data_IF_350408792804
#
_entry.id   IF_350408792804
#
_cell.length_a   1.000
_cell.length_b   1.000
_cell.length_c   1.000
_cell.angle_alpha   90.00
_cell.angle_beta   90.00
_cell.angle_gamma   90.00
#
_symmetry.space_group_name_H-M   'P 1'
#
loop_
_entity.id
_entity.type
_entity.pdbx_description
1 polymer ?
#
# COMPACT_ATOMS: atom_id res chain seq x y z
N UNK A 1 -11.47 -0.69 74.60
CA UNK A 1 -12.91 -0.70 74.36
C UNK A 1 -12.44 -0.41 72.78
N UNK A 2 -12.42 -1.57 72.16
CA UNK A 2 -11.65 -1.56 71.04
C UNK A 2 -13.48 -1.42 69.51
N UNK A 3 -13.40 -0.66 69.18
CA UNK A 3 -14.63 -0.22 68.26
C UNK A 3 -14.44 -0.98 66.71
N UNK A 4 -15.13 -2.25 66.75
CA UNK A 4 -15.07 -2.77 65.70
C UNK A 4 -16.36 -1.99 64.22
N UNK A 5 -15.39 -1.15 63.37
CA UNK A 5 -15.89 -0.93 62.03
C UNK A 5 -16.70 -1.91 61.61
N UNK A 6 -17.71 -1.75 61.40
CA UNK A 6 -18.82 -2.91 60.09
C UNK A 6 -17.99 -2.27 58.51
N UNK A 7 -17.80 -3.42 58.03
CA UNK A 7 -17.36 -3.24 56.35
C UNK A 7 -18.91 -3.33 55.63
N UNK A 8 -18.83 -1.61 55.05
CA UNK A 8 -20.43 -1.57 54.03
C UNK A 8 -20.10 -2.31 53.14
N UNK A 9 -21.32 -2.99 53.39
CA UNK A 9 -21.57 -4.15 51.89
C UNK A 9 -22.26 -3.35 51.20
N UNK A 10 -21.79 -3.14 49.87
CA UNK A 10 -21.48 -3.19 48.40
C UNK A 10 -23.06 -3.46 48.01
N UNK A 11 -23.71 -2.26 47.30
CA UNK A 11 -25.13 -2.56 46.76
C UNK A 11 -24.92 -3.47 45.60
N UNK A 12 -25.73 -4.45 44.97
CA UNK A 12 -25.50 -5.80 44.46
C UNK A 12 -25.83 -5.13 42.85
N UNK A 13 -26.51 -3.64 42.95
CA UNK A 13 -26.39 -2.91 41.64
C UNK A 13 -25.59 -3.14 41.34
N UNK A 14 -24.40 -2.02 42.07
CA UNK A 14 -23.21 -1.37 41.78
C UNK A 14 -22.23 -2.63 40.77
N UNK A 15 -22.76 -3.72 41.74
CA UNK A 15 -21.74 -4.76 40.95
C UNK A 15 -22.42 -5.13 39.62
N UNK A 16 -24.06 -5.28 39.30
CA UNK A 16 -23.97 -5.45 38.06
C UNK A 16 -24.12 -4.73 36.86
N UNK A 17 -23.79 -3.72 37.20
CA UNK A 17 -23.79 -2.39 36.41
C UNK A 17 -21.83 -2.06 36.06
N UNK A 18 -20.71 -2.53 37.09
CA UNK A 18 -19.57 -3.00 36.71
C UNK A 18 -19.33 -4.17 35.70
N UNK A 19 -20.50 -5.13 35.86
CA UNK A 19 -20.12 -6.73 35.21
C UNK A 19 -20.70 -6.03 34.03
N UNK A 20 -21.47 -5.47 33.23
CA UNK A 20 -22.33 -4.89 32.25
C UNK A 20 -21.18 -4.30 31.33
N UNK A 21 -20.49 -3.31 31.89
CA UNK A 21 -19.36 -1.97 31.29
C UNK A 21 -18.42 -3.42 30.75
N UNK A 22 -18.01 -4.08 31.67
CA UNK A 22 -16.86 -4.87 31.50
C UNK A 22 -17.84 -6.05 30.08
N UNK A 23 -19.09 -6.57 30.25
CA UNK A 23 -18.92 -7.43 28.93
C UNK A 23 -19.25 -6.79 27.45
N UNK A 24 -19.63 -5.22 27.56
CA UNK A 24 -19.72 -4.32 26.85
C UNK A 24 -18.26 -4.16 25.95
N UNK A 25 -17.53 -3.71 26.79
CA UNK A 25 -16.23 -4.02 26.34
C UNK A 25 -15.33 -5.28 25.51
N UNK A 26 -15.86 -6.17 26.29
CA UNK A 26 -15.34 -7.33 25.29
C UNK A 26 -16.44 -7.61 24.20
N UNK A 27 -17.10 -7.38 24.07
CA UNK A 27 -18.03 -7.38 22.71
C UNK A 27 -18.21 -6.51 21.45
N UNK A 28 -16.92 -4.85 21.66
CA UNK A 28 -16.47 -4.68 20.59
C UNK A 28 -15.68 -5.44 19.70
N UNK A 29 -16.62 -5.47 18.16
CA UNK A 29 -15.75 -6.12 17.11
C UNK A 29 -14.16 -5.46 17.04
N UNK A 30 -13.44 -6.14 16.47
CA UNK A 30 -11.95 -5.84 15.94
C UNK A 30 -12.49 -4.81 15.08
N UNK A 31 -12.17 -3.26 15.20
CA UNK A 31 -12.49 -2.27 14.12
C UNK A 31 -11.03 -2.71 13.13
N UNK A 32 -12.15 -3.44 11.81
CA UNK A 32 -11.25 -3.47 10.72
C UNK A 32 -10.66 -2.42 10.55
N UNK A 33 -9.42 -2.48 10.03
CA UNK A 33 -8.70 -1.24 9.49
C UNK A 33 -9.48 -0.52 8.45
N UNK A 34 -9.99 0.83 8.32
CA UNK A 34 -10.38 1.78 6.94
C UNK A 34 -9.60 1.21 6.06
N UNK A 35 -10.02 1.23 4.74
CA UNK A 35 -9.02 1.29 3.02
C UNK A 35 -7.88 2.48 3.32
N UNK A 36 -7.17 1.82 3.20
CA UNK A 36 -6.39 2.89 2.63
C UNK A 36 -6.49 4.13 1.70
N UNK A 37 -6.69 5.39 1.82
CA UNK A 37 -6.87 6.21 0.89
C UNK A 37 -5.85 7.34 0.25
N UNK A 38 -4.69 7.36 1.47
CA UNK A 38 -3.67 8.04 0.94
C UNK A 38 -2.35 7.25 1.27
N UNK A 39 -1.18 7.51 0.88
CA UNK A 39 0.30 7.45 0.88
C UNK A 39 1.13 8.26 1.32
N UNK A 40 1.90 7.73 1.85
CA UNK A 40 3.36 8.59 2.43
C UNK A 40 4.14 8.04 2.00
N UNK A 41 5.13 8.84 1.51
CA UNK A 41 6.20 8.32 1.24
C UNK A 41 7.64 9.46 1.94
N UNK A 42 8.51 8.60 2.24
CA UNK A 42 9.15 9.00 3.19
C UNK A 42 10.68 8.50 2.63
N UNK A 43 11.77 9.62 2.42
CA UNK A 43 13.19 9.55 2.74
C UNK A 43 13.94 9.43 3.82
N UNK A 44 14.57 7.82 3.99
CA UNK A 44 15.72 7.68 5.43
C UNK A 44 16.93 7.66 4.69
N UNK A 45 17.75 8.53 6.23
CA UNK A 45 19.21 8.31 5.90
C UNK A 45 19.97 7.09 6.07
N UNK A 46 21.00 6.95 5.76
CA UNK A 46 22.02 6.00 5.54
C UNK A 46 21.72 5.34 7.35
N UNK A 47 22.09 6.22 7.97
CA UNK A 47 21.84 5.86 9.58
C UNK A 47 20.53 5.20 9.86
N UNK A 48 19.69 5.35 8.92
CA UNK A 48 18.53 3.87 8.73
C UNK A 48 17.90 4.44 9.86
N UNK A 49 17.68 5.90 10.67
CA UNK A 49 16.79 6.61 11.47
C UNK A 49 16.27 7.89 11.03
N UNK A 50 17.21 8.70 10.35
CA UNK A 50 17.06 10.13 10.19
C UNK A 50 16.02 10.58 8.65
N UNK A 51 14.74 11.27 9.28
CA UNK A 51 14.24 11.06 8.00
C UNK A 51 14.37 12.31 6.68
N UNK A 52 14.85 12.21 5.85
CA UNK A 52 15.48 13.61 5.12
C UNK A 52 13.96 14.38 4.34
N UNK A 53 13.14 13.11 3.82
CA UNK A 53 12.27 13.70 3.11
C UNK A 53 10.79 13.05 3.31
N UNK A 54 9.72 13.95 3.49
CA UNK A 54 8.51 13.32 3.48
C UNK A 54 7.04 13.48 2.84
N UNK A 55 6.20 13.04 2.21
CA UNK A 55 4.99 13.52 1.34
C UNK A 55 4.39 12.70 1.58
N UNK A 56 2.97 13.16 1.43
CA UNK A 56 1.48 12.56 1.77
C UNK A 56 0.96 12.72 0.55
N UNK A 57 0.32 11.81 0.01
CA UNK A 57 -0.30 12.28 -1.31
C UNK A 57 -1.82 11.33 -1.34
N UNK A 58 -2.71 11.62 -1.50
CA UNK A 58 -3.80 10.67 -1.51
C UNK A 58 -4.01 9.92 -3.59
N UNK A 59 -4.99 9.60 -3.52
CA UNK A 59 -5.35 8.57 -4.88
C UNK A 59 -5.83 9.62 -5.55
N UNK A 60 -6.18 10.84 -6.05
CA UNK A 60 -6.55 11.51 -6.52
C UNK A 60 -5.22 12.08 -7.24
N UNK A 61 -4.68 12.07 -6.53
CA UNK A 61 -3.37 13.10 -6.86
C UNK A 61 -2.37 12.28 -6.95
N UNK A 62 -1.97 10.76 -7.13
CA UNK A 62 -1.53 10.10 -7.54
C UNK A 62 -1.75 9.84 -9.03
N UNK A 63 -2.89 9.17 -8.94
CA UNK A 63 -3.33 9.50 -10.35
C UNK A 63 -3.53 10.70 -11.68
N UNK A 64 -3.34 11.83 -10.98
CA UNK A 64 -2.91 12.69 -11.71
C UNK A 64 -2.08 13.01 -11.94
N UNK A 65 -0.87 12.75 -11.09
CA UNK A 65 0.17 13.51 -11.36
C UNK A 65 1.68 12.39 -11.72
N UNK A 66 1.05 10.97 -11.64
CA UNK A 66 2.44 10.00 -12.01
C UNK A 66 2.09 8.83 -12.78
N UNK A 67 2.72 7.98 -13.66
CA UNK A 67 2.14 7.01 -14.35
C UNK A 67 1.45 6.30 -13.76
N UNK A 68 -0.15 6.14 -14.67
CA UNK A 68 -0.99 5.11 -14.16
C UNK A 68 -0.27 4.07 -15.27
N UNK A 69 -0.34 2.44 -14.35
CA UNK A 69 -0.16 1.17 -14.76
C UNK A 69 -1.72 0.64 -14.66
N UNK A 70 -1.77 -0.35 -15.31
CA UNK A 70 -2.71 -1.56 -15.77
C UNK A 70 -3.82 -0.31 -16.45
N UNK A 71 -5.07 -1.25 -16.69
CA UNK A 71 -6.45 -0.72 -17.60
C UNK A 71 -6.96 -0.64 -17.09
N UNK A 72 -7.64 -1.80 -15.57
CA UNK A 72 -8.61 -2.31 -14.96
C UNK A 72 -9.61 -3.06 -16.00
N UNK A 73 -8.75 -3.72 -16.35
CA UNK A 73 -9.55 -4.82 -17.40
C UNK A 73 -8.39 -6.07 -17.34
N UNK A 74 -7.18 -6.05 -17.38
CA UNK A 74 -6.16 -7.01 -16.85
C UNK A 74 -5.92 -7.29 -15.54
N UNK A 75 -6.67 -9.13 -15.35
CA UNK A 75 -6.52 -9.18 -14.24
C UNK A 75 -4.75 -9.88 -13.72
N UNK A 76 -4.32 -9.83 -12.88
CA UNK A 76 -2.53 -9.71 -12.40
C UNK A 76 -3.01 -10.83 -10.92
N UNK A 77 -2.13 -12.18 -11.40
CA UNK A 77 -2.42 -13.31 -10.33
C UNK A 77 -0.87 -13.29 -9.57
N UNK A 78 -1.20 -13.45 -8.43
CA UNK A 78 0.06 -14.62 -7.40
C UNK A 78 -0.75 -15.88 -7.10
N UNK A 79 0.95 -16.20 -6.63
CA UNK A 79 0.43 -17.83 -6.44
C UNK A 79 0.56 -18.45 -4.76
N UNK A 80 -0.35 -18.58 -4.09
CA UNK A 80 -0.11 -19.37 -2.75
C UNK A 80 0.55 -20.41 -2.53
N UNK A 81 1.33 -20.75 -1.58
CA UNK A 81 1.78 -22.37 -0.76
C UNK A 81 1.55 -22.97 -1.98
N UNK A 82 2.29 -23.94 -2.71
CA UNK A 82 1.91 -25.25 -3.08
C UNK A 82 2.13 -26.50 -2.36
N UNK A 83 0.82 -26.90 -2.03
CA UNK A 83 0.69 -28.20 -1.12
C UNK A 83 1.27 -29.78 -1.10
N UNK A 84 0.58 -30.12 -2.84
CA UNK A 84 1.09 -31.11 -3.41
C UNK A 84 1.76 -31.10 -4.58
N UNK A 85 2.79 -31.79 -5.10
CA UNK A 85 3.83 -32.00 -5.99
C UNK A 85 4.68 -30.62 -5.89
N UNK A 86 5.07 -29.98 -7.21
CA UNK A 86 6.82 -29.15 -6.56
C UNK A 86 5.71 -27.84 -6.68
N UNK A 87 6.64 -27.53 -5.54
CA UNK A 87 6.69 -26.26 -4.77
C UNK A 87 6.74 -25.13 -5.08
N UNK A 88 7.61 -24.86 -6.62
CA UNK A 88 8.05 -23.99 -7.40
C UNK A 88 7.02 -23.80 -8.11
N UNK A 89 6.21 -24.77 -8.93
CA UNK A 89 5.67 -24.66 -9.84
C UNK A 89 5.82 -23.69 -10.93
N UNK A 90 6.69 -25.10 -11.90
CA UNK A 90 7.45 -23.99 -13.12
C UNK A 90 6.00 -22.95 -14.09
N UNK A 91 5.43 -24.14 -14.50
CA UNK A 91 4.18 -23.30 -15.21
C UNK A 91 2.93 -22.65 -14.44
N UNK A 92 3.07 -22.25 -13.37
CA UNK A 92 2.35 -21.02 -12.29
C UNK A 92 0.78 -21.65 -12.79
N UNK A 93 0.87 -22.86 -11.96
CA UNK A 93 -0.79 -22.90 -12.96
C UNK A 93 -1.56 -23.37 -11.02
N UNK A 94 -1.18 -23.89 -10.12
CA UNK A 94 -1.53 -24.05 -9.03
C UNK A 94 -1.89 -23.39 -8.19
N UNK A 95 -3.44 -23.13 -7.15
CA UNK A 95 -3.81 -22.26 -5.83
C UNK A 95 -3.00 -20.90 -6.22
N UNK A 96 -3.57 -20.16 -7.77
CA UNK A 96 -3.40 -19.04 -8.15
C UNK A 96 -4.81 -18.04 -7.06
N UNK A 97 -3.82 -16.82 -6.83
CA UNK A 97 -4.53 -15.41 -6.37
C UNK A 97 -5.09 -14.80 -7.07
N UNK A 98 -6.06 -14.27 -7.50
CA UNK A 98 -6.69 -13.29 -8.69
C UNK A 98 -6.44 -12.34 -7.63
N UNK A 99 -5.88 -10.97 -7.98
CA UNK A 99 -5.73 -9.67 -7.53
C UNK A 99 -6.66 -8.58 -8.12
N UNK A 100 -7.46 -9.08 -9.17
CA UNK A 100 -7.83 -8.42 -9.45
C UNK A 100 -8.00 -7.56 -10.93
N UNK A 101 -8.67 -6.83 -11.83
CA UNK A 101 -8.43 -5.90 -12.81
C UNK A 101 -7.74 -4.80 -12.16
N UNK A 102 -6.72 -4.18 -11.81
CA UNK A 102 -6.05 -3.23 -11.40
C UNK A 102 -5.13 -2.26 -11.80
N UNK A 103 -5.45 -0.81 -11.28
CA UNK A 103 -5.05 0.12 -11.96
C UNK A 103 -4.05 0.63 -10.60
N UNK A 104 -2.48 1.53 -10.78
CA UNK A 104 -1.89 1.83 -9.55
C UNK A 104 -0.50 2.88 -10.33
N UNK A 105 0.40 2.43 -9.70
CA UNK A 105 2.04 3.82 -9.38
C UNK A 105 2.87 2.55 -9.21
N UNK A 106 3.46 2.75 -10.15
CA UNK A 106 5.17 1.97 -9.46
C UNK A 106 5.48 2.31 -8.39
N UNK A 107 5.63 1.58 -7.62
CA UNK A 107 6.77 1.87 -6.34
C UNK A 107 8.15 2.39 -6.35
N UNK A 108 8.76 2.61 -7.84
CA UNK A 108 10.26 3.41 -7.99
C UNK A 108 9.21 4.36 -8.78
N UNK A 109 8.43 4.90 -9.34
CA UNK A 109 7.83 6.38 -9.22
C UNK A 109 7.82 6.87 -7.95
N UNK A 110 6.42 6.00 -7.18
CA UNK A 110 6.28 6.97 -5.80
C UNK A 110 7.98 6.98 -5.15
N UNK A 111 8.91 6.32 -5.38
CA UNK A 111 10.09 6.53 -4.64
C UNK A 111 11.02 8.07 -5.33
N UNK A 112 10.13 8.36 -6.53
CA UNK A 112 10.78 9.69 -6.80
C UNK A 112 10.10 10.98 -5.98
N UNK A 113 9.18 11.02 -5.29
CA UNK A 113 8.19 11.92 -4.48
C UNK A 113 9.68 12.20 -3.22
N UNK A 114 10.29 11.49 -3.19
CA UNK A 114 11.32 11.09 -1.83
C UNK A 114 12.78 11.00 -2.44
N UNK A 115 13.31 11.82 -3.41
CA UNK A 115 14.15 12.02 -4.37
C UNK A 115 14.64 10.67 -4.76
N UNK A 116 14.21 9.90 -5.45
CA UNK A 116 14.30 8.82 -5.87
C UNK A 116 15.65 7.76 -5.52
N UNK A 117 14.85 6.16 -6.19
CA UNK A 117 16.46 5.22 -6.05
C UNK A 117 17.72 5.15 -6.72
N UNK A 118 18.21 4.98 -5.72
CA UNK A 118 19.59 4.89 -6.46
C UNK A 118 20.50 3.50 -6.20
N UNK A 119 21.33 3.08 -6.82
CA UNK A 119 22.00 2.15 -6.21
C UNK A 119 22.49 1.87 -4.81
N UNK A 120 21.91 0.41 -4.32
CA UNK A 120 22.29 0.29 -3.44
C UNK A 120 21.26 0.78 -2.34
N UNK A 121 19.95 1.69 -2.69
CA UNK A 121 19.17 2.21 -2.05
C UNK A 121 17.74 0.35 -1.95
N UNK A 122 17.03 0.27 -1.07
CA UNK A 122 16.18 -0.06 -0.99
C UNK A 122 14.82 0.60 -0.24
N UNK A 123 13.55 0.26 -0.95
CA UNK A 123 12.98 0.61 -0.39
C UNK A 123 11.73 -0.28 0.33
N UNK A 124 11.16 -0.15 1.00
CA UNK A 124 10.42 -1.12 1.86
C UNK A 124 8.61 -0.31 1.54
N UNK A 125 7.65 -1.54 1.50
CA UNK A 125 6.18 -1.07 1.08
C UNK A 125 5.36 -1.73 2.72
N UNK A 126 4.74 -0.46 3.51
CA UNK A 126 4.69 -1.04 4.60
C UNK A 126 2.70 -0.88 4.71
N UNK A 127 2.02 -1.16 5.65
CA UNK A 127 0.80 -1.70 5.63
C UNK A 127 0.28 -1.07 6.97
N UNK A 128 -0.88 -0.69 7.12
CA UNK A 128 -1.50 0.16 8.43
C UNK A 128 -0.98 -0.59 9.38
N UNK A 129 -0.59 -1.91 9.74
CA UNK A 129 -0.73 -3.25 10.53
C UNK A 129 0.56 -3.59 10.79
N UNK A 130 1.26 -2.76 10.12
CA UNK A 130 3.14 -2.68 10.12
C UNK A 130 4.06 -4.04 9.37
N UNK A 131 2.48 -4.65 8.31
CA UNK A 131 3.31 -5.70 7.51
C UNK A 131 3.75 -5.20 6.56
N UNK A 132 4.97 -5.69 6.14
CA UNK A 132 6.46 -4.93 5.40
C UNK A 132 6.73 -5.47 4.43
N UNK A 133 7.12 -5.09 3.02
CA UNK A 133 8.15 -6.15 2.15
C UNK A 133 9.40 -4.73 1.47
N UNK A 134 10.09 -5.34 1.56
CA UNK A 134 11.66 -4.73 1.32
C UNK A 134 12.43 -5.18 -0.06
N UNK A 135 12.08 -3.99 -1.18
CA UNK A 135 12.75 -4.37 -2.07
C UNK A 135 14.00 -3.42 -2.54
N UNK A 136 15.22 -4.37 -3.06
CA UNK A 136 16.44 -2.88 -3.55
C UNK A 136 16.51 -2.55 -5.25
N UNK A 137 16.91 -1.66 -5.37
CA UNK A 137 17.09 -1.10 -6.20
C UNK A 137 16.96 -1.77 -7.83
N UNK A 138 17.65 -3.19 -7.93
CA UNK A 138 17.33 -3.61 -9.65
C UNK A 138 16.25 -4.66 -9.45
N UNK A 139 15.10 -4.48 -8.69
CA UNK A 139 14.28 -5.41 -8.73
C UNK A 139 13.07 -4.48 -8.95
N UNK A 140 13.48 -2.93 -8.29
CA UNK A 140 12.60 -2.22 -8.79
C UNK A 140 12.29 -1.28 -10.38
N UNK A 141 13.56 -1.15 -10.30
CA UNK A 141 14.19 -0.02 -11.66
C UNK A 141 13.47 -0.88 -12.89
N UNK A 142 14.76 -1.98 -13.02
CA UNK A 142 14.50 -2.88 -14.03
C UNK A 142 14.40 -4.09 -13.58
N UNK A 143 12.97 -4.36 -13.43
CA UNK A 143 12.63 -5.93 -13.27
C UNK A 143 12.54 -6.41 -14.54
N UNK A 144 12.75 -7.75 -14.35
CA UNK A 144 12.21 -8.63 -15.64
C UNK A 144 11.21 -8.86 -16.19
N UNK A 145 10.56 -9.16 -17.42
CA UNK A 145 9.19 -9.14 -18.04
C UNK A 145 8.07 -10.26 -17.19
N UNK A 146 8.86 -11.49 -16.37
CA UNK A 146 8.18 -12.12 -15.80
C UNK A 146 7.67 -12.09 -13.95
N UNK A 147 7.91 -10.64 -13.61
CA UNK A 147 8.29 -10.04 -12.73
C UNK A 147 7.41 -9.12 -12.64
N UNK A 148 7.43 -8.02 -13.71
CA UNK A 148 6.94 -6.94 -14.13
C UNK A 148 7.53 -5.74 -13.01
N UNK A 149 6.64 -4.54 -13.26
CA UNK A 149 6.89 -3.66 -12.47
C UNK A 149 6.01 -3.96 -11.09
N UNK A 150 6.60 -3.38 -9.87
CA UNK A 150 5.96 -3.12 -8.63
C UNK A 150 4.93 -2.47 -8.89
N UNK A 151 3.37 -2.63 -8.27
CA UNK A 151 2.87 -1.51 -8.09
C UNK A 151 1.74 -1.53 -7.23
N UNK A 152 1.62 -0.51 -6.73
CA UNK A 152 0.99 0.04 -5.58
C UNK A 152 -0.40 0.06 -6.01
N UNK A 153 -1.48 -0.65 -6.32
CA UNK A 153 -2.30 -0.52 -7.39
C UNK A 153 -3.49 0.21 -5.85
N UNK A 154 -4.67 0.97 -6.52
CA UNK A 154 -5.35 2.43 -6.02
C UNK A 154 -6.94 1.79 -6.72
N UNK A 155 -7.17 1.16 -7.40
CA UNK A 155 -8.54 1.06 -8.42
C UNK A 155 -8.53 -0.44 -8.57
N UNK A 156 -9.20 -0.96 -8.94
CA UNK A 156 -9.74 -2.38 -8.74
C UNK A 156 -11.60 -1.99 -10.07
N UNK A 157 -10.98 -2.78 -11.13
CA UNK A 157 -12.16 -2.50 -12.38
C UNK A 157 -12.81 -3.25 -12.37
N UNK A 158 -12.70 -4.89 -12.04
CA UNK A 158 -13.18 -6.10 -12.30
C UNK A 158 -13.04 -6.52 -10.95
N UNK A 159 -13.74 -7.46 -10.35
CA UNK A 159 -13.33 -8.14 -9.05
C UNK A 159 -13.03 -9.53 -9.27
N UNK A 160 -12.49 -10.26 -8.59
CA UNK A 160 -11.93 -11.78 -8.50
C UNK A 160 -13.28 -12.29 -8.62
N UNK A 161 -13.60 -13.24 -9.28
CA UNK A 161 -14.64 -14.79 -9.22
C UNK A 161 -14.74 -15.61 -8.57
N UNK A 162 -13.49 -15.93 -7.93
CA UNK A 162 -13.22 -16.93 -6.81
C UNK A 162 -11.96 -16.67 -5.92
N UNK A 163 -12.47 -16.36 -4.59
CA UNK A 163 -11.75 -16.50 -3.45
C UNK A 163 -11.93 -15.72 -2.95
N UNK A 164 -10.83 -14.44 -2.29
CA UNK A 164 -11.14 -13.03 -1.26
C UNK A 164 -11.92 -12.08 -2.64
N UNK A 165 -13.13 -11.79 -2.36
CA UNK A 165 -13.69 -10.56 -2.78
C UNK A 165 -13.14 -9.45 -2.57
N UNK A 166 -12.52 -8.23 -3.47
CA UNK A 166 -11.60 -7.21 -2.92
C UNK A 166 -12.30 -5.83 -3.35
N UNK A 167 -13.78 -6.29 -3.84
CA UNK A 167 -14.54 -4.96 -4.12
C UNK A 167 -13.68 -4.17 -5.33
N UNK A 168 -14.51 -3.45 -6.33
CA UNK A 168 -14.24 -2.30 -7.41
C UNK A 168 -14.37 -1.17 -7.22
N UNK A 169 -13.92 -0.40 -8.34
CA UNK A 169 -13.47 0.97 -8.20
C UNK A 169 -12.41 1.49 -6.95
N UNK A 170 -12.59 2.44 -6.75
CA UNK A 170 -11.40 3.06 -5.58
C UNK A 170 -11.87 2.76 -4.09
N UNK A 171 -10.94 2.59 -3.22
CA UNK A 171 -11.01 2.65 -1.92
C UNK A 171 -12.10 3.34 -1.07
N UNK A 172 -13.24 3.46 -0.34
CA UNK A 172 -12.87 2.20 0.28
C UNK A 172 -13.90 1.31 -0.33
N UNK A 173 -14.51 1.58 -1.33
CA UNK A 173 -15.73 0.40 -2.46
C UNK A 173 -14.12 -1.35 -2.66
N UNK A 174 -12.52 -0.95 -3.05
CA UNK A 174 -11.65 -1.45 -3.12
C UNK A 174 -11.24 -1.50 -1.76
N UNK A 175 -12.29 -3.26 -0.92
CA UNK A 175 -11.97 -3.28 0.38
C UNK A 175 -10.31 -3.12 1.32
N UNK A 176 -9.67 -4.09 0.51
CA UNK A 176 -7.95 -4.09 0.91
C UNK A 176 -7.41 -2.90 0.53
N UNK A 177 -7.87 -1.51 0.32
CA UNK A 177 -7.07 -0.76 0.63
C UNK A 177 -5.97 -0.10 -1.19
N UNK A 178 -5.43 0.33 -0.48
CA UNK A 178 -4.14 0.32 -1.49
C UNK A 178 -2.88 -0.90 -1.38
N UNK A 179 -3.10 -1.98 -2.61
CA UNK A 179 -2.14 -3.24 -2.68
C UNK A 179 -1.08 -3.37 -3.36
N UNK A 180 -0.21 -4.31 -2.79
CA UNK A 180 0.88 -4.49 -3.84
C UNK A 180 0.86 -5.51 -4.53
N UNK A 181 1.10 -5.25 -5.48
CA UNK A 181 0.31 -6.04 -7.35
C UNK A 181 1.79 -6.32 -8.13
N UNK A 182 2.35 -7.53 -8.29
CA UNK A 182 3.38 -7.52 -9.46
C UNK A 182 2.72 -8.06 -10.79
N UNK A 183 3.18 -6.58 -11.63
CA UNK A 183 2.43 -7.01 -13.19
C UNK A 183 3.54 -7.78 -14.34
N UNK A 184 3.32 -8.98 -13.51
CA UNK A 184 4.24 -9.92 -14.32
C UNK A 184 3.45 -9.95 -15.73
N UNK A 185 4.35 -10.54 -17.08
CA UNK A 185 4.06 -10.78 -18.38
C UNK A 185 3.00 -12.18 -18.14
N UNK A 186 2.74 -12.78 -19.09
CA UNK A 186 2.55 -14.15 -19.13
C UNK A 186 3.32 -14.91 -19.76
N UNK A 187 4.45 -14.87 -19.48
CA UNK A 187 5.45 -15.64 -20.39
C UNK A 187 5.16 -17.16 -19.29
N UNK A 188 4.87 -17.24 -18.35
CA UNK A 188 5.21 -18.46 -17.52
C UNK A 188 4.45 -19.29 -17.75
N UNK A 189 3.20 -18.85 -17.31
CA UNK A 189 1.79 -19.68 -17.27
C UNK A 189 1.21 -20.12 -18.74
N UNK A 190 0.65 -21.38 -19.03
CA UNK A 190 0.55 -21.70 -20.45
C UNK A 190 -0.93 -21.08 -20.66
N UNK A 191 -1.54 -20.82 -19.85
CA UNK A 191 -3.26 -20.05 -20.23
C UNK A 191 -3.17 -18.78 -20.37
N UNK A 192 -1.91 -18.38 -20.57
CA UNK A 192 -2.17 -16.71 -20.89
C UNK A 192 -2.23 -15.76 -19.94
N UNK A 193 -2.30 -16.50 -18.40
CA UNK A 193 -2.60 -15.32 -17.49
C UNK A 193 -1.36 -14.76 -16.96
N UNK A 194 -1.84 -13.13 -16.45
CA UNK A 194 -0.46 -12.58 -15.83
C UNK A 194 -0.04 -13.35 -14.69
N UNK A 195 0.41 -14.02 -14.84
CA UNK A 195 0.93 -14.15 -12.64
C UNK A 195 2.49 -14.14 -12.58
N UNK A 196 2.40 -13.59 -11.40
CA UNK A 196 3.65 -13.92 -10.68
C UNK A 196 3.55 -15.04 -9.66
N UNK A 197 4.17 -15.92 -10.09
CA UNK A 197 4.40 -17.07 -9.71
C UNK A 197 5.37 -17.37 -8.25
N UNK A 198 5.37 -18.62 -8.11
CA UNK A 198 6.73 -18.92 -7.07
C UNK A 198 7.81 -19.39 -8.06
N UNK A 199 7.70 -19.60 -8.82
CA UNK A 199 9.22 -20.19 -9.65
C UNK A 199 9.92 -18.41 -10.15
N UNK A 200 8.70 -17.50 -10.99
CA UNK A 200 9.49 -16.26 -10.77
C UNK A 200 9.93 -15.54 -9.36
N UNK A 201 9.18 -15.50 -8.15
CA UNK A 201 9.90 -15.49 -7.31
C UNK A 201 11.39 -15.70 -7.10
N UNK A 202 10.98 -17.12 -7.32
CA UNK A 202 12.69 -17.94 -7.01
C UNK A 202 13.59 -17.22 -7.88
N UNK A 203 13.71 -16.85 -9.10
CA UNK A 203 14.26 -16.73 -10.37
C UNK A 203 14.38 -15.20 -10.46
N UNK A 204 13.82 -14.29 -10.03
CA UNK A 204 13.74 -12.58 -10.27
C UNK A 204 13.96 -11.91 -8.53
N UNK A 205 13.56 -12.37 -7.60
CA UNK A 205 13.77 -11.74 -6.57
C UNK A 205 14.99 -12.54 -5.24
N UNK A 206 15.94 -11.68 -5.05
CA UNK A 206 16.79 -12.12 -3.78
C UNK A 206 16.05 -13.24 -3.05
N UNK A 207 16.81 -13.54 -2.49
CA UNK A 207 16.68 -14.49 -1.41
C UNK A 207 15.82 -13.76 0.00
N UNK A 208 16.57 -12.92 0.40
CA UNK A 208 16.19 -12.18 1.77
C UNK A 208 14.65 -11.06 1.19
N UNK A 209 14.12 -11.37 -0.05
CA UNK A 209 12.90 -10.70 -0.38
C UNK A 209 12.13 -11.45 -0.48
N UNK A 210 12.21 -13.45 -1.14
CA UNK A 210 11.38 -14.06 -1.07
C UNK A 210 10.23 -14.73 0.69
N UNK A 211 9.33 -14.74 -0.08
CA UNK A 211 8.12 -15.51 1.49
C UNK A 211 8.50 -16.73 1.64
N UNK A 212 7.84 -17.41 2.16
CA UNK A 212 7.58 -18.61 2.72
C UNK A 212 7.02 -19.10 3.34
N UNK A 213 5.57 -19.28 3.56
CA UNK A 213 4.29 -19.81 4.23
C UNK A 213 4.98 -21.03 5.14
N UNK A 214 4.78 -20.54 6.44
CA UNK A 214 5.04 -21.51 7.25
C UNK A 214 6.79 -21.88 7.52
N UNK A 215 7.55 -20.80 6.77
CA UNK A 215 8.89 -21.16 6.21
C UNK A 215 9.34 -22.52 5.71
N UNK A 216 8.48 -22.78 5.23
CA UNK A 216 8.75 -24.14 4.08
C UNK A 216 8.09 -23.76 2.29
N UNK A 217 7.25 -23.49 2.38
CA UNK A 217 6.20 -23.20 0.77
C UNK A 217 6.39 -22.22 0.44
N UNK A 218 7.08 -21.85 -0.39
CA UNK A 218 7.08 -20.73 -1.54
C UNK A 218 5.74 -19.77 -1.82
N UNK A 219 5.49 -18.76 -1.52
CA UNK A 219 4.34 -17.60 -1.92
C UNK A 219 4.03 -16.60 -2.22
N UNK A 220 3.89 -15.83 -3.72
CA UNK A 220 4.19 -14.59 -3.68
C UNK A 220 2.92 -14.16 -3.47
N UNK A 221 1.95 -14.67 -2.98
CA UNK A 221 0.69 -14.35 -2.04
C UNK A 221 1.20 -13.30 -0.98
N UNK A 222 1.80 -13.94 -0.21
CA UNK A 222 2.26 -13.71 0.98
C UNK A 222 3.38 -12.26 0.81
N UNK A 223 3.65 -12.04 -0.36
CA UNK A 223 4.18 -10.18 -0.48
C UNK A 223 3.10 -9.18 -1.16
N UNK A 224 2.02 -10.00 -1.13
CA UNK A 224 1.04 -8.51 -1.56
C UNK A 224 0.57 -7.98 -0.53
N UNK A 225 1.50 -7.07 -0.27
CA UNK A 225 0.86 -6.48 1.23
C UNK A 225 -0.31 -5.64 0.95
N UNK A 226 -1.70 -5.54 1.74
CA UNK A 226 -2.55 -5.22 1.53
C UNK A 226 -3.12 -3.36 2.49
N UNK A 227 -3.44 -2.55 2.34
CA UNK A 227 -3.65 -1.67 3.17
C UNK A 227 -2.40 -0.73 3.37
N UNK A 228 -1.56 -0.44 1.88
CA UNK A 228 -0.37 -0.16 1.72
C UNK A 228 -0.56 1.43 2.23
N UNK A 229 -0.14 2.34 3.24
CA UNK A 229 0.12 3.22 3.62
C UNK A 229 1.49 4.11 3.65
N UNK A 230 2.83 3.37 3.45
CA UNK A 230 3.48 4.11 3.33
C UNK A 230 4.78 3.31 3.04
N UNK A 231 5.52 3.90 1.86
CA UNK A 231 6.25 3.78 0.83
C UNK A 231 7.78 4.27 1.70
N UNK A 232 8.79 4.00 1.98
CA UNK A 232 10.43 3.76 2.62
C UNK A 232 11.39 3.85 1.82
N UNK A 233 12.15 4.54 1.57
CA UNK A 233 13.15 4.91 0.90
C UNK A 233 14.20 4.84 1.62
N UNK A 234 14.90 3.53 1.99
CA UNK A 234 16.29 3.59 2.91
C UNK A 234 17.56 3.71 2.11
N UNK A 235 18.24 5.11 2.39
CA UNK A 235 19.49 5.21 1.55
C UNK A 235 20.82 4.51 2.16
N UNK A 236 21.35 3.32 1.21
CA UNK A 236 22.15 2.71 1.70
C UNK A 236 21.74 0.91 1.85
N UNK A 237 20.43 0.89 1.73
CA UNK A 237 19.41 -0.49 2.24
C UNK A 237 19.48 -0.22 3.78
N UNK A 238 18.27 -1.31 4.02
CA UNK A 238 17.52 -1.33 5.08
C UNK A 238 18.39 -2.26 5.85
N UNK A 239 18.40 -1.70 7.52
CA UNK A 239 18.95 -2.38 8.35
C UNK A 239 18.96 -3.39 9.53
N UNK A 240 17.41 -3.21 9.69
CA UNK A 240 16.36 -3.76 9.85
C UNK A 240 16.02 -4.81 10.13
N UNK A 241 15.20 -5.93 11.09
CA UNK A 241 14.44 -6.98 10.41
C UNK A 241 13.43 -6.72 9.69
N UNK A 242 13.28 -7.33 8.20
CA UNK A 242 13.01 -7.41 7.32
C UNK A 242 11.20 -8.15 7.77
N UNK A 243 11.07 -9.41 8.61
CA UNK A 243 10.22 -10.00 8.97
C UNK A 243 9.57 -9.35 10.16
N UNK A 244 10.03 -8.57 10.92
CA UNK A 244 9.75 -7.60 12.21
C UNK A 244 8.24 -6.64 11.15
N UNK A 245 7.47 -6.88 11.73
CA UNK A 245 6.36 -5.48 11.54
C UNK A 245 6.91 -4.49 11.95
N UNK A 246 6.68 -2.84 10.90
CA UNK A 246 7.08 -1.49 11.19
C UNK A 246 5.73 -1.32 11.83
N UNK A 247 6.40 -0.52 12.76
CA UNK A 247 5.71 0.75 13.26
C UNK A 247 5.57 2.21 12.22
N UNK A 248 4.34 2.82 12.17
CA UNK A 248 3.81 3.92 11.49
C UNK A 248 4.80 4.55 11.64
N UNK A 249 5.09 5.76 10.91
CA UNK A 249 6.19 6.96 10.88
C UNK A 249 5.18 8.15 11.22
N UNK A 250 3.87 8.22 11.09
CA UNK A 250 2.66 9.24 10.81
C UNK A 250 2.50 9.29 12.77
N UNK A 251 2.36 8.46 13.55
CA UNK A 251 2.28 8.37 15.01
C UNK A 251 3.31 9.27 15.70
N UNK A 252 4.18 9.19 15.52
CA UNK A 252 5.67 9.91 16.17
C UNK A 252 6.44 11.36 15.97
N UNK A 253 5.91 11.49 14.94
CA UNK A 253 6.55 13.42 14.32
C UNK A 253 5.37 14.01 13.88
N UNK A 254 5.24 15.00 14.46
CA UNK A 254 4.72 16.20 14.00
C UNK A 254 6.16 17.08 13.55
N UNK A 255 6.18 16.40 12.00
CA UNK A 255 6.99 16.61 11.25
C UNK A 255 6.32 17.32 10.23
N UNK A 256 6.82 18.57 9.97
CA UNK A 256 5.90 19.35 8.82
C UNK A 256 5.74 18.70 7.65
N UNK A 257 4.77 18.38 7.69
CA UNK A 257 3.95 18.14 5.88
C UNK A 257 4.14 19.30 5.16
N UNK A 258 5.29 19.18 4.39
CA UNK A 258 5.40 19.66 3.14
C UNK A 258 3.81 19.66 2.44
N UNK A 259 2.95 20.60 2.06
CA UNK A 259 1.73 20.06 0.91
C UNK A 259 2.32 20.06 -0.13
N UNK A 260 1.49 19.10 -0.26
CA UNK A 260 2.07 18.07 -1.69
C UNK A 260 2.55 19.38 -3.07
N UNK A 261 3.10 19.13 -3.80
CA UNK A 261 3.79 20.29 -4.78
C UNK A 261 2.57 20.84 -5.51
N UNK A 262 2.28 21.45 -5.54
CA UNK A 262 1.04 22.56 -6.08
C UNK A 262 0.76 21.88 -7.38
N UNK A 263 -0.12 21.41 -8.35
CA UNK A 263 0.08 21.04 -9.79
C UNK A 263 0.32 22.83 -10.44
N UNK A 264 1.50 22.95 -11.16
CA UNK A 264 1.64 23.71 -12.28
C UNK A 264 0.67 24.33 -12.72
N UNK A 265 -0.45 25.22 -12.46
CA UNK A 265 -1.70 25.85 -13.32
C UNK A 265 -1.26 26.12 -14.81
N UNK A 266 -2.32 25.75 -15.81
CA UNK A 266 -1.50 25.83 -16.71
C UNK A 266 -1.54 27.14 -17.11
N UNK A 267 -0.64 27.89 -17.68
CA UNK A 267 -0.30 29.68 -17.93
C UNK A 267 -1.81 29.42 -19.49
N UNK A 268 -2.90 29.72 -18.83
CA UNK A 268 -3.74 30.85 -19.89
C UNK A 268 -4.02 32.17 -19.71
N UNK A 269 -3.28 31.91 -21.15
CA UNK A 269 -3.26 33.12 -21.78
C UNK A 269 -4.18 34.31 -21.79
N UNK A 270 -4.16 35.32 -20.94
CA UNK A 270 -4.78 36.62 -20.63
C UNK A 270 -4.88 37.45 -21.66
N UNK A 271 -6.50 37.22 -22.69
CA UNK A 271 -6.16 38.24 -24.04
C UNK A 271 -6.90 39.17 -22.78
N UNK A 272 -6.81 40.56 -22.68
CA UNK A 272 -7.40 41.54 -22.53
C UNK A 272 -7.53 42.25 -23.93
N UNK A 273 -8.74 41.90 -24.20
CA UNK A 273 -9.84 42.79 -24.99
C UNK A 273 -10.11 43.82 -24.01
N UNK A 274 -9.30 44.90 -24.70
CA UNK A 274 -10.06 46.24 -24.35
C UNK A 274 -11.19 47.08 -24.91
N UNK A 275 -12.22 46.69 -24.66
CA UNK A 275 -13.58 47.42 -24.96
C UNK A 275 -13.71 49.02 -24.92
N UNK A 276 -13.40 49.18 -25.79
CA UNK A 276 -13.12 51.09 -25.53
C UNK A 276 -15.06 51.43 -25.43
N UNK A 277 -15.16 52.11 -24.57
CA UNK A 277 -16.50 52.60 -24.15
C UNK A 277 -16.47 54.24 -24.93
N UNK A 278 -16.96 54.25 -26.39
CA UNK A 278 -17.24 55.62 -26.77
C UNK A 278 -18.08 56.26 -26.25
N UNK A 279 -18.11 57.44 -25.40
CA UNK A 279 -19.22 58.13 -24.63
C UNK A 279 -19.32 58.94 -26.17
N UNK A 280 -20.74 58.88 -26.45
CA UNK A 280 -21.05 60.40 -27.79
C UNK A 280 -21.94 60.80 -26.48
N UNK A 281 -21.17 62.45 -26.22
CA UNK A 281 -22.08 63.71 -25.46
C UNK A 281 -22.89 63.79 -26.91
N UNK A 282 -24.49 64.12 -26.96
CA UNK A 282 -24.70 65.33 -27.74
C UNK A 282 -25.76 65.85 -26.87
N UNK A 283 -25.57 67.31 -26.98
CA UNK A 283 -25.82 68.25 -26.48
C UNK A 283 -27.35 68.48 -26.95
N UNK A 284 -28.37 68.96 -26.46
CA UNK A 284 -29.23 69.69 -26.58
C UNK A 284 -30.40 69.95 -25.54
#
# INVERSE_FOLDING_TARGET
MITLTRPRAFHPATILAAAFLVLVAIAAPPALADPTTSLTVTEIGPDGTTILNSTTVDIEWLEANLPVLGDGVTHYYHQGPVFEGDKWDPNETVNLKDRGAVKGTDVADLCSLAGGLGPGDEAMVAAVDGYNVVYGYDTLVNPPARQGPLVVAWFNGDDVKEGEIQGTGYPPDFYTGMRLVFFADTSTNPEGLHVFGNEDMRVTLPENAQYFYNDLLPSTSGISVKWVSEVRLYRDGYRGDRHAPVKSLQGDNTATSSPAPTPAAPLVPVVLVALGCAFLFRRR
#
